data_IF_109846131429
#
_entry.id   IF_109846131429
#
_cell.length_a   1.000
_cell.length_b   1.000
_cell.length_c   1.000
_cell.angle_alpha   90.00
_cell.angle_beta   90.00
_cell.angle_gamma   90.00
#
_symmetry.space_group_name_H-M   'P 1'
#
loop_
_entity.id
_entity.type
_entity.pdbx_description
1 polymer ?
#
# COMPACT_ATOMS: atom_id res chain seq x y z
N UNK A 1 -5.86 -2.91 -28.77
CA UNK A 1 -6.54 -3.75 -29.00
C UNK A 1 -5.89 -3.65 -27.52
N UNK A 2 -6.79 -3.78 -26.59
CA UNK A 2 -6.38 -4.05 -25.16
C UNK A 2 -6.72 -5.63 -25.02
N UNK A 3 -6.15 -6.48 -25.29
CA UNK A 3 -6.35 -7.94 -24.49
C UNK A 3 -6.80 -8.05 -23.70
N UNK A 4 -8.51 -8.31 -23.33
CA UNK A 4 -8.91 -8.40 -21.83
C UNK A 4 -8.87 -10.23 -21.57
N UNK A 5 -8.09 -10.13 -20.29
CA UNK A 5 -7.23 -11.65 -20.06
C UNK A 5 -8.92 -12.22 -20.15
N UNK A 6 -9.12 -13.43 -20.02
CA UNK A 6 -9.94 -14.71 -19.72
C UNK A 6 -10.43 -14.22 -18.02
N UNK A 7 -11.92 -13.39 -18.09
CA UNK A 7 -12.48 -13.62 -16.98
C UNK A 7 -12.89 -14.80 -16.76
N UNK A 8 -11.85 -15.18 -15.33
CA UNK A 8 -11.91 -16.87 -14.99
C UNK A 8 -13.73 -16.64 -13.63
N UNK A 9 -14.61 -17.32 -13.33
CA UNK A 9 -15.31 -16.99 -12.57
C UNK A 9 -15.57 -17.76 -10.82
N UNK A 10 -13.80 -17.32 -11.05
CA UNK A 10 -13.04 -17.75 -9.58
C UNK A 10 -12.47 -16.53 -9.27
N UNK A 11 -12.83 -15.69 -8.02
CA UNK A 11 -11.86 -14.44 -7.66
C UNK A 11 -10.26 -14.77 -7.43
N UNK A 12 -9.33 -13.85 -8.47
CA UNK A 12 -7.93 -14.49 -7.78
C UNK A 12 -7.62 -13.53 -6.99
N UNK A 13 -6.55 -13.45 -6.16
CA UNK A 13 -5.73 -12.15 -5.22
C UNK A 13 -4.43 -12.16 -6.43
N UNK A 14 -4.10 -11.30 -5.62
CA UNK A 14 -2.90 -10.32 -6.12
C UNK A 14 -1.87 -11.15 -5.78
N UNK A 15 -0.56 -11.66 -6.24
CA UNK A 15 0.50 -11.89 -6.25
C UNK A 15 1.17 -11.59 -4.98
N UNK A 16 1.32 -10.39 -4.19
CA UNK A 16 1.34 -10.58 -2.86
C UNK A 16 0.85 -10.77 -2.04
N UNK A 17 -0.35 -10.96 -2.11
CA UNK A 17 -1.81 -11.73 -0.73
C UNK A 17 -1.16 -12.87 -1.03
N UNK A 18 -1.12 -13.81 -1.95
CA UNK A 18 -0.77 -14.96 -2.29
C UNK A 18 0.73 -15.35 -1.32
N UNK A 19 2.11 -14.42 -1.65
CA UNK A 19 3.27 -14.42 -0.95
C UNK A 19 2.69 -14.52 0.69
N UNK A 20 2.19 -13.72 0.83
CA UNK A 20 1.87 -13.49 2.34
C UNK A 20 1.06 -14.38 3.11
N UNK A 21 0.12 -15.14 2.68
CA UNK A 21 -0.60 -15.81 3.40
C UNK A 21 -0.45 -16.65 4.31
N UNK A 22 -0.83 -16.01 5.54
CA UNK A 22 -0.76 -17.13 6.76
C UNK A 22 0.80 -17.62 7.20
N UNK A 23 1.50 -16.33 6.59
CA UNK A 23 2.76 -16.44 7.75
C UNK A 23 3.43 -14.64 8.07
N UNK A 24 3.05 -14.21 7.40
CA UNK A 24 4.40 -13.05 7.70
C UNK A 24 4.01 -11.66 7.94
N UNK A 25 3.23 -12.27 8.76
CA UNK A 25 2.37 -10.38 9.44
C UNK A 25 3.14 -9.66 10.39
N UNK A 26 3.83 -9.77 11.13
CA UNK A 26 5.11 -9.29 11.58
C UNK A 26 5.93 -8.63 10.89
N UNK A 27 6.13 -9.00 10.33
CA UNK A 27 7.94 -8.77 9.04
C UNK A 27 7.21 -7.39 8.38
N UNK A 28 5.63 -7.14 8.08
CA UNK A 28 5.36 -6.34 6.66
C UNK A 28 5.30 -5.16 8.50
N UNK A 29 4.77 -5.32 9.17
CA UNK A 29 5.14 -3.94 10.12
C UNK A 29 6.31 -3.13 10.32
N UNK A 30 6.94 -2.16 9.76
CA UNK A 30 8.32 -1.24 9.90
C UNK A 30 8.60 -1.10 11.47
N UNK A 31 7.37 -0.79 12.59
CA UNK A 31 7.82 -1.17 13.69
C UNK A 31 7.75 -2.04 14.38
N UNK A 32 7.66 -3.51 13.66
CA UNK A 32 7.53 -5.14 14.39
C UNK A 32 6.48 -4.99 16.00
N UNK A 33 5.55 -4.54 15.59
CA UNK A 33 4.31 -4.55 16.11
C UNK A 33 3.20 -5.36 16.02
N UNK A 34 3.51 -5.71 14.33
CA UNK A 34 2.36 -6.80 13.77
C UNK A 34 1.27 -6.39 13.35
N UNK A 35 1.17 -5.77 12.80
CA UNK A 35 0.02 -4.91 12.07
C UNK A 35 -0.02 -4.77 10.48
N UNK A 36 0.94 -5.76 10.17
CA UNK A 36 1.45 -6.23 8.51
C UNK A 36 0.44 -7.33 8.18
N UNK A 37 -0.88 -6.75 7.53
CA UNK A 37 -2.17 -7.91 7.14
C UNK A 37 -1.75 -8.50 5.66
N UNK A 38 -1.37 -7.55 4.89
CA UNK A 38 -0.89 -8.01 3.31
C UNK A 38 -2.76 -7.71 2.83
N UNK A 39 -3.08 -7.58 1.33
CA UNK A 39 -3.67 -7.26 0.61
C UNK A 39 -5.33 -8.56 0.40
N UNK A 40 -5.54 -8.54 1.39
CA UNK A 40 -6.16 -9.87 1.25
C UNK A 40 -7.83 -9.95 0.25
N UNK A 41 -8.32 -8.44 0.50
CA UNK A 41 -9.83 -8.23 -0.34
C UNK A 41 -9.24 -7.81 -1.86
N UNK A 42 -7.91 -7.58 -2.15
CA UNK A 42 -7.69 -6.26 -3.83
C UNK A 42 -7.61 -7.89 -4.54
N UNK A 43 -8.73 -7.54 -5.61
CA UNK A 43 -8.50 -8.66 -6.73
C UNK A 43 -7.50 -7.91 -8.23
N UNK A 44 -6.94 -7.92 -8.67
CA UNK A 44 -6.23 -7.62 -9.82
C UNK A 44 -7.20 -8.02 -10.91
N UNK A 45 -7.97 -6.70 -11.53
CA UNK A 45 -8.52 -7.44 -12.98
C UNK A 45 -8.18 -7.48 -14.34
N UNK A 46 -7.36 -5.95 -14.29
CA UNK A 46 -6.80 -5.86 -15.56
C UNK A 46 -5.42 -4.77 -15.26
N UNK A 47 -4.68 -4.79 -16.37
CA UNK A 47 -3.71 -4.14 -16.63
C UNK A 47 -3.24 -3.19 -18.20
N UNK A 48 -3.29 -2.50 -18.32
CA UNK A 48 -3.37 -2.17 -19.64
C UNK A 48 -2.58 -0.17 -19.60
N UNK A 49 -2.26 -0.07 -20.92
CA UNK A 49 -2.08 1.43 -21.45
C UNK A 49 -3.21 2.19 -21.73
N UNK A 50 -3.82 3.33 -21.34
CA UNK A 50 -4.45 4.52 -22.00
C UNK A 50 -3.97 5.61 -21.86
N UNK A 51 -3.81 6.04 -22.81
CA UNK A 51 -3.39 7.27 -23.58
C UNK A 51 -2.01 7.66 -22.96
N UNK A 52 -1.05 6.63 -23.29
CA UNK A 52 0.04 6.33 -23.21
C UNK A 52 1.13 6.29 -21.77
N UNK A 53 -0.49 6.16 -20.58
CA UNK A 53 0.19 6.00 -19.37
C UNK A 53 -0.14 4.35 -19.03
N UNK A 54 0.34 3.49 -18.03
CA UNK A 54 0.19 2.65 -17.69
C UNK A 54 -0.86 2.45 -16.49
N UNK A 55 -1.73 1.94 -16.31
CA UNK A 55 -2.52 1.61 -15.30
C UNK A 55 -2.66 0.18 -14.97
N UNK A 56 -3.04 0.01 -13.79
CA UNK A 56 -3.35 -1.54 -12.87
C UNK A 56 -5.01 -1.41 -12.26
N UNK A 57 -6.05 -1.95 -12.27
CA UNK A 57 -7.29 -1.94 -11.45
C UNK A 57 -7.39 -3.10 -10.71
N UNK A 58 -7.79 -3.03 -9.85
CA UNK A 58 -8.09 -3.57 -8.82
C UNK A 58 -9.41 -3.24 -7.88
N UNK A 59 -10.42 -4.50 -8.39
CA UNK A 59 -11.53 -4.38 -7.28
C UNK A 59 -11.21 -4.50 -6.12
N UNK A 60 -11.99 -4.11 -5.01
CA UNK A 60 -11.78 -3.86 -3.76
C UNK A 60 -13.42 -4.63 -2.96
N UNK A 61 -13.58 -5.62 -2.41
CA UNK A 61 -14.79 -6.57 -1.68
C UNK A 61 -15.65 -7.31 -2.64
N UNK A 62 -14.85 -7.76 -3.79
CA UNK A 62 -15.39 -8.88 -4.45
C UNK A 62 -15.83 -10.50 -3.96
N UNK A 63 -15.76 -10.54 -2.78
CA UNK A 63 -15.99 -11.07 -1.91
C UNK A 63 -14.62 -11.93 -1.50
N UNK A 64 -15.20 -13.37 -1.18
CA UNK A 64 -13.97 -14.33 -0.47
C UNK A 64 -13.11 -14.71 -1.64
N UNK A 65 -11.96 -14.62 -1.19
CA UNK A 65 -10.67 -15.53 -1.51
C UNK A 65 -10.16 -16.74 -1.09
N UNK A 66 -8.95 -17.62 -1.54
CA UNK A 66 -8.48 -18.34 -0.44
C UNK A 66 -7.39 -17.67 0.54
N UNK A 67 -7.34 -16.03 0.32
CA UNK A 67 -6.57 -15.60 0.94
C UNK A 67 -7.18 -13.95 1.73
N UNK A 68 -8.00 -14.21 2.02
CA UNK A 68 -9.04 -13.12 2.63
C UNK A 68 -8.77 -13.53 4.18
N UNK A 69 -7.78 -14.40 4.40
CA UNK A 69 -7.48 -14.08 5.99
C UNK A 69 -8.86 -15.06 6.85
N UNK A 70 -9.60 -15.82 5.85
CA UNK A 70 -10.67 -16.26 6.83
C UNK A 70 -11.99 -15.23 7.05
N UNK A 71 -11.48 -13.77 6.36
CA UNK A 71 -12.84 -12.86 6.22
C UNK A 71 -13.59 -13.40 5.06
N UNK A 72 -14.32 -12.23 4.83
CA UNK A 72 -15.58 -12.55 3.63
C UNK A 72 -14.79 -11.76 2.59
N UNK A 73 -14.11 -11.12 2.76
CA UNK A 73 -13.67 -10.64 1.41
C UNK A 73 -14.53 -9.43 0.64
N UNK A 74 -15.60 -9.25 1.53
CA UNK A 74 -16.48 -8.00 1.37
C UNK A 74 -16.35 -6.49 1.71
N UNK A 75 -16.45 -5.57 1.36
CA UNK A 75 -16.49 -4.47 1.59
C UNK A 75 -17.90 -3.90 1.79
N UNK A 76 -18.34 -2.76 2.90
CA UNK A 76 -19.60 -1.97 2.92
C UNK A 76 -19.55 -1.07 2.10
N UNK A 77 -20.98 -0.74 1.77
CA UNK A 77 -21.00 1.12 1.22
C UNK A 77 -20.67 2.20 1.94
N UNK A 78 -20.65 2.45 3.02
CA UNK A 78 -20.39 3.20 3.58
C UNK A 78 -18.65 3.30 3.60
N UNK A 79 -17.70 2.48 3.84
CA UNK A 79 -16.91 2.34 3.41
C UNK A 79 -16.11 2.86 2.35
N UNK A 80 -16.73 1.98 1.63
CA UNK A 80 -16.50 2.16 -0.15
C UNK A 80 -16.54 3.67 -0.84
N UNK A 81 -17.93 4.11 -0.60
CA UNK A 81 -18.04 5.61 -0.48
C UNK A 81 -17.07 6.75 0.30
N UNK A 82 -16.50 6.51 1.73
CA UNK A 82 -15.46 7.20 1.89
C UNK A 82 -14.36 7.23 1.72
N UNK A 83 -13.89 6.07 1.23
CA UNK A 83 -12.78 5.58 0.60
C UNK A 83 -12.62 6.25 -0.68
N UNK A 84 -13.89 5.60 -1.85
CA UNK A 84 -13.85 6.85 -3.16
C UNK A 84 -13.84 8.23 -2.85
N UNK A 85 -14.70 8.98 -2.25
CA UNK A 85 -14.22 10.39 -2.22
C UNK A 85 -13.19 10.80 -1.85
N UNK A 86 -12.54 10.36 -0.88
CA UNK A 86 -10.97 10.41 -0.11
C UNK A 86 -10.16 10.27 -1.43
N UNK A 87 -9.98 9.25 -1.98
CA UNK A 87 -9.47 9.27 -3.20
C UNK A 87 -9.14 10.28 -4.18
N UNK A 88 -10.36 10.72 -4.55
CA UNK A 88 -10.88 11.86 -5.59
C UNK A 88 -10.76 13.34 -4.87
N UNK A 89 -11.09 13.39 -3.38
CA UNK A 89 -10.17 14.48 -2.64
C UNK A 89 -8.92 14.66 -2.88
N UNK A 90 -8.64 14.04 -2.28
CA UNK A 90 -6.80 14.38 -2.17
C UNK A 90 -6.03 14.11 -3.75
N UNK A 91 -6.82 13.60 -5.00
CA UNK A 91 -6.75 14.34 -5.96
C UNK A 91 -6.77 15.64 -6.33
N UNK A 92 -8.27 15.91 -6.39
CA UNK A 92 -8.38 17.60 -6.49
C UNK A 92 -7.16 18.39 -5.74
N UNK A 93 -7.01 17.74 -4.38
CA UNK A 93 -5.55 18.51 -3.47
C UNK A 93 -4.50 18.69 -4.54
N UNK A 94 -4.22 17.65 -5.26
CA UNK A 94 -2.86 18.04 -6.09
C UNK A 94 -1.96 16.76 -5.48
N UNK A 95 -2.25 16.48 -4.29
CA UNK A 95 -1.70 14.70 -3.68
C UNK A 95 -1.81 13.98 -4.31
N UNK A 96 -0.36 13.25 -4.39
CA UNK A 96 -0.25 12.00 -5.56
C UNK A 96 -1.40 10.84 -4.80
N UNK A 97 -2.11 9.97 -5.63
CA UNK A 97 -3.06 9.20 -4.59
C UNK A 97 -3.48 7.96 -5.48
N UNK A 98 -3.46 6.55 -5.44
CA UNK A 98 -4.48 5.75 -6.16
C UNK A 98 -5.84 6.60 -6.55
N UNK A 99 -6.85 5.92 -7.77
CA UNK A 99 -7.86 6.82 -8.16
C UNK A 99 -9.09 5.73 -8.08
N UNK A 100 -10.35 6.42 -7.95
CA UNK A 100 -11.54 5.60 -8.35
C UNK A 100 -12.32 5.62 -9.43
N UNK A 101 -12.34 4.42 -9.85
CA UNK A 101 -12.95 4.22 -11.63
C UNK A 101 -14.56 4.13 -11.38
N UNK A 102 -14.69 3.15 -10.29
CA UNK A 102 -16.24 2.38 -10.21
C UNK A 102 -16.86 2.52 -8.67
N UNK A 103 -17.96 2.38 -8.42
CA UNK A 103 -18.28 2.01 -7.04
C UNK A 103 -20.24 1.37 -7.52
N UNK A 104 -19.80 0.18 -7.18
CA UNK A 104 -21.52 -0.28 -7.07
C UNK A 104 -21.68 -0.86 -5.94
N UNK A 105 -22.67 -1.01 -5.70
CA UNK A 105 -23.55 -1.50 -4.27
C UNK A 105 -24.63 -2.68 -4.90
N UNK A 106 -24.36 -3.74 -4.09
CA UNK A 106 -25.50 -5.33 -4.16
C UNK A 106 -26.89 -3.98 -4.14
N UNK A 107 -27.87 -4.71 -4.31
CA UNK A 107 -29.16 -4.69 -3.88
C UNK A 107 -29.80 -5.53 -3.07
N UNK A 108 -29.53 -6.98 -2.86
CA UNK A 108 -29.64 -7.86 -2.33
C UNK A 108 -28.67 -8.37 -1.16
N UNK A 109 -27.29 -8.19 -1.05
CA UNK A 109 -26.68 -8.98 -0.77
C UNK A 109 -26.38 -7.77 0.48
N UNK A 110 -26.28 -8.00 1.58
CA UNK A 110 -25.47 -6.84 2.78
C UNK A 110 -24.41 -7.88 3.87
N UNK A 111 -23.86 -7.09 4.27
CA UNK A 111 -22.63 -7.32 5.00
C UNK A 111 -22.88 -7.19 7.12
N UNK A 112 -22.59 -7.81 7.68
CA UNK A 112 -22.94 -7.85 9.10
C UNK A 112 -21.41 -7.25 9.71
N UNK A 113 -21.58 -6.14 10.13
CA UNK A 113 -19.99 -5.21 10.39
C UNK A 113 -20.34 -4.45 11.79
N UNK A 114 -19.45 -4.47 12.70
CA UNK A 114 -19.63 -3.52 13.77
C UNK A 114 -19.72 -2.23 13.59
N UNK A 115 -20.64 -1.94 14.57
CA UNK A 115 -20.87 -0.45 14.57
C UNK A 115 -21.47 0.35 15.73
N UNK A 116 -21.52 1.50 15.89
CA UNK A 116 -22.11 1.62 17.32
C UNK A 116 -23.77 2.45 17.23
N UNK A 117 -24.15 1.70 18.38
CA UNK A 117 -25.17 2.29 18.67
C UNK A 117 -25.86 3.38 19.28
N UNK A 118 -27.01 3.78 18.73
CA UNK A 118 -27.43 5.27 19.04
C UNK A 118 -27.21 6.08 20.22
N UNK A 119 -26.49 7.10 20.20
CA UNK A 119 -25.96 7.88 21.50
C UNK A 119 -24.86 7.01 21.79
N UNK A 120 -23.90 5.91 21.48
CA UNK A 120 -23.24 5.33 21.78
C UNK A 120 -21.56 6.39 22.36
N UNK A 121 -21.48 6.04 23.59
CA UNK A 121 -20.14 6.80 24.35
C UNK A 121 -18.49 6.14 23.52
N UNK A 122 -19.17 4.43 23.91
CA UNK A 122 -17.98 3.53 23.45
C UNK A 122 -17.02 4.22 22.31
N UNK A 123 -15.57 3.71 22.80
CA UNK A 123 -14.26 3.91 21.52
C UNK A 123 -14.25 2.89 20.98
N UNK A 124 -14.91 1.94 21.09
CA UNK A 124 -15.19 0.36 20.43
C UNK A 124 -16.56 0.40 20.13
N UNK A 125 -16.90 -0.06 18.55
CA UNK A 125 -17.77 -0.73 18.55
C UNK A 125 -19.07 -1.41 19.08
N UNK A 126 -20.09 -1.16 19.40
CA UNK A 126 -20.80 -2.21 20.88
C UNK A 126 -21.93 -2.81 19.78
N UNK A 127 -22.27 -3.02 18.69
CA UNK A 127 -23.13 -3.11 18.27
C UNK A 127 -22.95 -3.80 16.35
N UNK A 128 -23.37 -4.99 16.32
CA UNK A 128 -23.65 -5.54 14.83
C UNK A 128 -24.64 -4.98 14.01
N UNK A 129 -24.50 -5.06 12.79
CA UNK A 129 -25.70 -3.62 11.94
C UNK A 129 -25.04 -4.38 10.45
N UNK A 130 -26.08 -4.41 9.40
CA UNK A 130 -26.67 -4.98 8.08
C UNK A 130 -26.11 -4.12 7.33
N UNK A 131 -25.40 -3.91 6.55
CA UNK A 131 -24.88 -3.19 5.43
C UNK A 131 -24.97 -3.65 4.39
N UNK A 132 -25.38 -2.76 2.96
CA UNK A 132 -25.06 -3.19 1.87
C UNK A 132 -23.63 -3.24 1.53
N UNK A 133 -23.66 -5.09 0.75
CA UNK A 133 -22.32 -4.71 0.31
C UNK A 133 -22.47 -3.75 -0.85
N UNK A 134 -20.53 -3.48 -1.03
CA UNK A 134 -19.96 -3.12 -2.46
C UNK A 134 -18.82 -3.56 -2.90
N UNK A 135 -18.64 -2.79 -4.09
CA UNK A 135 -17.52 -3.15 -4.54
C UNK A 135 -16.88 -1.94 -5.35
N UNK A 136 -15.81 -1.87 -4.55
CA UNK A 136 -15.05 -0.37 -5.48
C UNK A 136 -13.99 -0.81 -6.74
N UNK A 137 -13.71 -0.42 -8.21
CA UNK A 137 -12.71 -0.33 -8.62
C UNK A 137 -11.26 1.36 -8.21
N UNK A 138 -10.24 0.56 -7.87
CA UNK A 138 -9.76 1.76 -7.64
C UNK A 138 -8.26 1.41 -9.38
N UNK A 139 -7.72 2.47 -9.15
CA UNK A 139 -6.70 2.29 -10.00
C UNK A 139 -5.32 3.24 -9.78
N UNK A 140 -4.21 2.37 -10.50
CA UNK A 140 -3.11 3.22 -10.25
C UNK A 140 -1.85 3.12 -11.36
N UNK A 141 -1.07 3.48 -11.37
CA UNK A 141 -0.36 3.03 -11.89
C UNK A 141 0.92 1.65 -11.80
N UNK A 142 0.95 1.77 -10.75
CA UNK A 142 1.25 0.20 -9.89
C UNK A 142 0.74 -0.31 -8.57
N UNK A 143 0.33 -1.45 -7.73
CA UNK A 143 -0.21 -1.29 -6.51
C UNK A 143 1.17 -2.06 -5.84
N UNK A 144 2.46 -2.21 -6.00
CA UNK A 144 3.57 -2.15 -5.47
C UNK A 144 3.85 -1.66 -4.28
N UNK A 145 4.18 -2.40 -3.32
CA UNK A 145 4.68 -1.57 -2.09
C UNK A 145 5.62 -1.92 -1.42
N UNK A 146 6.00 -1.18 -0.32
CA UNK A 146 7.06 -1.51 0.47
C UNK A 146 7.16 -3.25 1.14
N UNK A 147 6.49 -3.43 1.30
CA UNK A 147 6.08 -4.71 1.78
C UNK A 147 6.48 -5.95 1.19
N UNK A 148 6.18 -5.83 -0.18
CA UNK A 148 6.54 -6.75 -1.12
C UNK A 148 7.88 -6.60 -1.40
N UNK A 149 8.27 -5.36 -1.48
CA UNK A 149 9.81 -5.83 -2.19
C UNK A 149 10.74 -6.01 -1.01
N UNK A 150 10.11 -6.01 0.65
CA UNK A 150 10.90 -6.59 1.62
C UNK A 150 10.56 -7.81 1.89
N UNK A 151 9.90 -8.57 1.19
CA UNK A 151 9.16 -9.94 1.86
C UNK A 151 10.60 -10.56 0.77
N UNK A 152 10.55 -9.94 -0.90
CA UNK A 152 11.81 -10.64 -1.41
C UNK A 152 13.00 -10.44 -1.21
N UNK A 153 13.42 -9.10 -0.12
CA UNK A 153 14.74 -8.83 -0.11
C UNK A 153 15.26 -10.10 1.75
N UNK A 154 14.24 -9.77 1.89
CA UNK A 154 14.16 -11.24 3.32
C UNK A 154 14.52 -12.36 2.91
N UNK A 155 13.46 -13.16 1.67
CA UNK A 155 13.78 -14.54 1.33
C UNK A 155 15.59 -14.74 0.12
N UNK A 156 15.72 -13.31 0.04
CA UNK A 156 17.47 -13.45 -0.66
C UNK A 156 18.18 -13.47 0.51
N UNK A 157 17.81 -12.49 1.45
CA UNK A 157 18.99 -12.49 3.00
C UNK A 157 19.10 -13.91 3.44
N UNK A 158 17.85 -14.59 3.45
CA UNK A 158 17.39 -16.03 4.07
C UNK A 158 18.07 -17.00 3.33
N UNK A 159 18.39 -16.81 2.34
CA UNK A 159 18.42 -17.80 1.05
C UNK A 159 17.89 -19.12 1.21
N UNK A 160 16.28 -18.22 0.90
CA UNK A 160 15.17 -19.33 1.22
C UNK A 160 15.06 -20.28 -0.07
N UNK A 161 15.70 -20.40 -1.43
CA UNK A 161 16.06 -20.88 -2.68
C UNK A 161 16.56 -20.15 -3.35
N UNK A 162 17.24 -20.92 -4.42
CA UNK A 162 18.30 -20.54 -4.93
C UNK A 162 18.27 -19.16 -5.86
N UNK A 163 16.79 -19.14 -6.68
CA UNK A 163 16.57 -17.78 -7.25
C UNK A 163 16.07 -16.85 -6.25
N UNK A 164 15.83 -16.59 -5.14
CA UNK A 164 15.62 -15.38 -4.35
C UNK A 164 16.42 -14.20 -4.40
N UNK A 165 17.73 -14.09 -4.26
CA UNK A 165 18.15 -13.24 -4.52
C UNK A 165 17.85 -12.76 -5.98
N UNK A 166 17.31 -13.37 -7.12
CA UNK A 166 17.17 -12.83 -8.68
C UNK A 166 15.83 -12.52 -8.57
N UNK A 167 14.84 -13.15 -8.22
CA UNK A 167 13.82 -12.52 -7.72
C UNK A 167 13.61 -11.26 -7.22
N UNK A 168 14.46 -10.46 -6.07
CA UNK A 168 14.34 -9.26 -5.88
C UNK A 168 14.53 -8.56 -6.34
N UNK A 169 16.15 -8.89 -7.68
CA UNK A 169 16.01 -7.72 -8.74
C UNK A 169 14.84 -7.41 -9.64
N UNK A 170 14.52 -8.85 -10.24
CA UNK A 170 13.21 -8.51 -11.20
C UNK A 170 12.55 -8.08 -10.66
N UNK A 171 11.54 -8.12 -9.33
CA UNK A 171 11.09 -7.09 -8.66
C UNK A 171 10.95 -5.45 -8.48
N UNK A 172 12.44 -5.27 -8.28
CA UNK A 172 13.10 -3.77 -8.43
C UNK A 172 13.23 -3.32 -9.66
N UNK A 173 13.21 -3.97 -10.59
CA UNK A 173 13.51 -3.88 -11.87
C UNK A 173 12.78 -3.29 -12.53
N UNK A 174 11.50 -4.07 -11.96
CA UNK A 174 9.78 -3.96 -12.73
C UNK A 174 9.62 -2.55 -11.53
N UNK A 175 9.42 -2.04 -10.53
CA UNK A 175 9.43 -1.50 -9.61
C UNK A 175 9.99 -0.20 -10.48
N UNK A 176 11.23 -0.07 -10.92
CA UNK A 176 11.79 0.90 -11.42
C UNK A 176 11.02 1.36 -12.88
N UNK A 177 10.77 0.35 -13.79
CA UNK A 177 10.09 0.25 -15.27
C UNK A 177 8.80 0.66 -15.30
N UNK A 178 7.79 0.76 -13.67
CA UNK A 178 6.44 1.01 -13.85
C UNK A 178 6.21 2.09 -13.22
N UNK A 179 7.18 3.02 -11.95
CA UNK A 179 7.06 3.68 -11.36
C UNK A 179 7.90 4.88 -12.07
N UNK A 180 9.32 4.89 -12.21
CA UNK A 180 10.77 5.34 -11.88
C UNK A 180 10.76 5.73 -13.45
N UNK A 181 10.79 4.96 -14.89
CA UNK A 181 11.27 5.11 -15.99
C UNK A 181 11.57 6.23 -16.39
N UNK A 182 10.63 7.36 -16.15
CA UNK A 182 10.44 8.66 -16.40
C UNK A 182 11.81 9.48 -15.76
N UNK A 183 12.23 8.96 -14.94
CA UNK A 183 13.08 9.82 -13.79
C UNK A 183 14.75 9.16 -14.17
N UNK A 184 14.64 7.85 -13.84
CA UNK A 184 15.40 6.98 -13.69
C UNK A 184 16.14 6.11 -15.75
N UNK A 185 17.37 7.10 -16.08
CA UNK A 185 17.63 6.72 -17.28
C UNK A 185 18.37 4.91 -17.45
N UNK A 186 17.33 4.31 -18.37
CA UNK A 186 17.68 3.27 -18.70
C UNK A 186 19.45 2.64 -19.29
N UNK A 187 19.97 3.73 -19.25
CA UNK A 187 21.79 3.14 -19.83
C UNK A 187 22.51 3.36 -18.41
N UNK A 188 21.89 3.88 -17.58
CA UNK A 188 22.62 3.55 -16.27
C UNK A 188 22.78 1.94 -15.90
N UNK A 189 24.04 1.61 -15.31
CA UNK A 189 23.97 0.30 -14.45
C UNK A 189 22.67 -0.21 -13.69
N UNK A 190 22.20 -1.17 -13.43
CA UNK A 190 21.55 -1.58 -12.59
C UNK A 190 21.36 -1.17 -11.33
N UNK A 191 22.93 -0.89 -10.60
CA UNK A 191 23.57 -0.28 -9.46
C UNK A 191 23.08 1.00 -9.23
N UNK A 192 23.25 1.78 -10.37
CA UNK A 192 23.40 2.95 -10.46
C UNK A 192 21.55 3.09 -10.41
N UNK A 193 21.09 2.85 -11.26
CA UNK A 193 19.62 2.69 -11.12
C UNK A 193 18.47 2.56 -10.02
N UNK A 194 19.28 1.53 -9.35
CA UNK A 194 18.95 1.11 -7.80
C UNK A 194 19.37 2.24 -6.75
N UNK A 195 20.28 3.10 -6.98
CA UNK A 195 20.49 4.36 -6.10
C UNK A 195 20.04 5.35 -6.41
N UNK A 196 19.50 5.65 -7.62
CA UNK A 196 18.50 6.62 -7.92
C UNK A 196 17.16 6.07 -7.77
N UNK A 197 16.60 5.24 -7.39
CA UNK A 197 15.08 4.74 -6.88
C UNK A 197 14.95 4.96 -5.68
N UNK A 198 16.46 4.83 -4.47
CA UNK A 198 16.19 5.01 -3.46
C UNK A 198 16.37 6.84 -3.31
N UNK A 199 16.89 7.13 -3.82
CA UNK A 199 16.94 8.66 -3.83
C UNK A 199 15.45 9.10 -4.04
N UNK A 200 14.92 9.01 -5.17
CA UNK A 200 13.71 9.68 -5.52
C UNK A 200 12.71 8.87 -4.75
N UNK A 201 12.29 7.58 -4.45
CA UNK A 201 11.48 7.43 -3.44
C UNK A 201 11.32 7.58 -1.81
N UNK A 202 12.61 8.15 -1.39
CA UNK A 202 13.22 8.98 -0.34
C UNK A 202 12.06 10.52 -0.60
N UNK A 203 12.33 11.25 -1.71
CA UNK A 203 11.88 11.93 -1.89
C UNK A 203 10.47 12.27 -2.68
N UNK A 204 9.96 11.44 -2.95
CA UNK A 204 8.67 11.67 -3.45
C UNK A 204 7.65 10.98 -1.36
N UNK A 205 8.43 9.75 -0.77
CA UNK A 205 7.23 9.72 0.52
C UNK A 205 7.58 11.20 1.40
N UNK A 206 9.04 11.66 1.72
CA UNK A 206 8.92 13.05 2.40
C UNK A 206 8.18 13.96 1.62
N UNK A 207 7.36 13.98 1.02
CA UNK A 207 6.54 15.34 -0.03
C UNK A 207 5.01 14.88 0.31
N UNK A 208 4.84 13.48 -0.08
CA UNK A 208 3.57 12.86 0.46
C UNK A 208 3.16 12.62 2.04
N UNK A 209 4.16 12.87 2.83
CA UNK A 209 3.70 12.61 3.98
C UNK A 209 3.75 14.27 4.41
N UNK A 210 4.64 14.91 3.97
CA UNK A 210 4.13 16.79 4.09
C UNK A 210 2.98 17.44 3.50
N UNK A 211 2.80 16.89 2.49
CA UNK A 211 0.88 17.09 1.39
C UNK A 211 0.04 16.34 2.25
N UNK A 212 0.06 15.59 3.41
CA UNK A 212 -0.79 14.58 4.29
C UNK A 212 -0.58 15.65 5.46
N UNK A 213 0.22 15.85 6.20
CA UNK A 213 0.28 16.84 7.01
C UNK A 213 0.00 18.36 7.04
N UNK A 214 0.12 19.08 5.47
CA UNK A 214 -0.94 20.28 5.00
C UNK A 214 -2.06 20.45 5.47
N UNK A 215 -2.40 19.09 4.75
CA UNK A 215 -3.95 19.00 4.10
C UNK A 215 -4.74 18.69 5.96
N UNK A 216 -4.08 18.42 6.93
CA UNK A 216 -4.74 17.72 8.18
C UNK A 216 -5.07 15.82 7.98
N UNK A 217 -4.37 15.07 7.23
CA UNK A 217 -4.80 13.83 6.79
C UNK A 217 -3.95 13.07 7.54
N UNK A 218 -4.56 12.45 8.33
CA UNK A 218 -3.76 11.11 9.24
C UNK A 218 -4.59 9.34 8.16
N UNK A 219 -2.99 9.17 7.99
CA UNK A 219 -3.63 7.10 7.50
C UNK A 219 -4.10 6.41 8.29
N UNK A 220 -3.52 6.73 9.31
CA UNK A 220 -3.80 5.85 10.64
C UNK A 220 -3.20 4.33 10.62
N UNK A 221 -3.02 3.57 9.57
CA UNK A 221 -2.25 2.69 9.58
C UNK A 221 -1.53 2.51 8.27
N UNK A 222 -0.49 3.05 8.38
CA UNK A 222 0.96 3.34 7.36
C UNK A 222 2.13 2.60 7.66
N UNK A 223 1.47 1.32 8.01
CA UNK A 223 2.57 0.54 7.76
C UNK A 223 3.02 -0.23 6.26
N UNK A 224 3.60 -1.28 6.14
CA UNK A 224 4.45 -1.08 4.73
C UNK A 224 3.28 -1.83 3.57
N UNK A 225 2.41 -2.65 4.33
CA UNK A 225 1.53 -2.85 3.23
C UNK A 225 0.39 -1.78 2.37
N UNK A 226 0.66 -0.64 3.32
CA UNK A 226 -0.08 0.80 2.81
C UNK A 226 0.87 1.49 2.62
N UNK A 227 1.59 1.20 2.01
CA UNK A 227 3.32 2.51 1.53
C UNK A 227 3.10 2.21 0.16
N UNK A 228 3.14 2.80 -0.81
CA UNK A 228 3.41 2.79 -1.97
C UNK A 228 4.54 2.84 -2.76
N UNK A 229 5.20 1.65 -3.18
CA UNK A 229 6.81 2.02 -3.58
C UNK A 229 7.07 3.26 -4.39
N UNK A 230 5.61 3.07 -4.92
CA UNK A 230 5.68 4.37 -6.26
C UNK A 230 5.89 5.90 -5.79
N UNK A 231 5.58 5.79 -4.29
CA UNK A 231 5.53 7.42 -3.21
C UNK A 231 4.17 8.51 -3.69
N UNK A 232 2.99 7.80 -3.52
CA UNK A 232 1.63 7.97 -3.57
C UNK A 232 0.56 7.07 -2.46
N UNK A 233 -0.41 7.55 -2.27
CA UNK A 233 -1.34 7.47 -1.15
C UNK A 233 -1.98 6.13 -1.71
N UNK A 234 -1.99 4.95 -1.28
CA UNK A 234 -2.05 3.65 -1.68
C UNK A 234 -3.94 3.28 -1.47
N UNK A 235 -3.61 3.28 -0.04
CA UNK A 235 -5.18 2.73 0.68
C UNK A 235 -6.15 3.73 1.41
N UNK A 236 -7.28 3.79 1.80
CA UNK A 236 -8.04 4.78 2.54
C UNK A 236 -8.71 3.67 3.56
N UNK A 237 -7.60 2.97 3.99
CA UNK A 237 -8.62 2.28 5.18
C UNK A 237 -9.09 2.69 6.25
N UNK A 238 -8.30 3.46 7.62
CA UNK A 238 -8.55 3.87 9.00
C UNK A 238 -8.33 5.58 8.71
N UNK A 239 -8.33 5.79 7.36
CA UNK A 239 -7.80 7.13 7.21
C UNK A 239 -8.64 8.24 7.89
N UNK A 240 -8.24 9.20 8.29
CA UNK A 240 -9.13 10.76 9.08
C UNK A 240 -8.91 11.88 8.63
N UNK A 241 -9.67 13.07 8.53
CA UNK A 241 -8.65 14.37 8.78
C UNK A 241 -9.00 14.91 10.18
N UNK A 242 -8.34 15.95 10.39
CA UNK A 242 -8.57 16.57 12.09
C UNK A 242 -9.42 17.87 11.19
N UNK A 243 -10.49 17.88 12.25
CA UNK A 243 -11.28 18.83 12.31
C UNK A 243 -10.68 19.58 13.13
N UNK A 244 -10.06 18.92 14.20
CA UNK A 244 -9.56 20.61 15.11
C UNK A 244 -7.82 19.79 14.87
N UNK A 245 -7.06 20.90 15.10
CA UNK A 245 -5.33 20.47 15.75
C UNK A 245 -5.35 19.34 16.74
N UNK A 246 -5.18 18.17 16.51
CA UNK A 246 -4.39 17.43 17.83
C UNK A 246 -3.21 16.39 17.12
N UNK A 247 -1.59 16.65 17.30
CA UNK A 247 -1.03 15.69 16.96
C UNK A 247 -1.54 14.85 17.34
N UNK A 248 -2.23 13.78 18.04
CA UNK A 248 -2.38 12.27 18.33
C UNK A 248 -3.40 11.92 17.66
N UNK A 249 -3.94 12.57 17.20
CA UNK A 249 -5.29 12.00 16.38
C UNK A 249 -4.63 11.03 15.51
N UNK A 250 -5.35 10.31 15.94
CA UNK A 250 -5.48 8.85 15.17
C UNK A 250 -7.09 8.28 15.15
N UNK A 251 -7.17 7.66 13.48
CA UNK A 251 -8.90 7.64 13.35
C UNK A 251 -9.03 6.35 13.31
N UNK A 252 -8.05 5.30 13.50
CA UNK A 252 -8.62 4.03 13.86
C UNK A 252 -8.07 3.07 14.91
N UNK A 253 -9.53 2.98 15.72
CA UNK A 253 -9.30 2.45 17.34
C UNK A 253 -8.01 1.43 17.67
N UNK A 254 -8.44 0.59 16.79
CA UNK A 254 -7.21 -0.61 16.35
C UNK A 254 -5.83 -0.50 16.18
N UNK A 255 -5.27 1.27 16.05
CA UNK A 255 -4.33 1.88 15.47
C UNK A 255 -3.25 1.80 17.07
N UNK A 256 -1.48 1.88 16.88
CA UNK A 256 -0.74 2.52 17.72
C UNK A 256 -0.73 3.70 17.79
N UNK A 257 -0.25 4.48 18.53
CA UNK A 257 -0.06 6.26 18.85
C UNK A 257 1.40 6.13 17.63
N UNK A 258 1.98 5.55 17.22
CA UNK A 258 2.93 5.65 16.31
C UNK A 258 2.38 5.32 14.81
N UNK A 259 1.12 5.58 14.82
CA UNK A 259 0.37 5.83 13.24
C UNK A 259 -0.51 7.28 13.58
N UNK A 260 -0.41 7.88 14.78
CA UNK A 260 -1.30 9.20 14.58
C UNK A 260 -0.58 10.15 13.96
N UNK A 261 -1.21 11.36 14.00
CA UNK A 261 -0.91 12.82 12.68
C UNK A 261 0.53 13.12 12.42
N UNK A 262 0.98 12.98 14.16
CA UNK A 262 2.17 13.97 14.34
C UNK A 262 3.41 13.00 14.28
N UNK A 263 3.18 11.59 14.15
CA UNK A 263 4.28 10.01 14.41
C UNK A 263 4.45 9.86 12.83
N UNK A 264 3.66 10.18 11.89
CA UNK A 264 2.98 10.43 10.06
C UNK A 264 4.72 10.64 9.39
N UNK A 265 5.58 11.27 9.58
CA UNK A 265 7.25 11.35 9.26
C UNK A 265 7.81 10.43 9.36
N UNK A 266 7.55 9.98 10.66
CA UNK A 266 8.50 8.75 11.84
C UNK A 266 7.48 7.37 11.28
N UNK A 267 6.28 7.03 10.94
CA UNK A 267 6.28 6.19 9.87
C UNK A 267 7.17 6.11 8.52
N UNK A 268 6.85 7.04 8.03
CA UNK A 268 7.89 7.35 6.62
C UNK A 268 9.05 6.55 6.65
N UNK A 269 9.20 7.63 7.33
CA UNK A 269 11.10 6.88 8.04
C UNK A 269 11.13 5.55 7.98
N UNK A 270 10.63 4.87 8.78
CA UNK A 270 10.72 3.20 9.22
C UNK A 270 10.39 2.57 7.70
N UNK A 271 9.23 3.15 6.47
CA UNK A 271 9.22 2.24 5.86
C UNK A 271 9.81 2.63 4.99
N UNK A 272 10.44 4.17 4.83
CA UNK A 272 11.93 4.19 4.02
C UNK A 272 13.04 3.60 4.22
N UNK A 273 13.23 2.98 5.69
CA UNK A 273 14.57 2.00 6.36
C UNK A 273 14.08 0.92 5.59
N UNK A 274 12.91 0.07 6.04
CA UNK A 274 12.24 -1.18 5.17
C UNK A 274 13.06 -1.23 3.65
N UNK A 275 12.07 -0.05 3.09
CA UNK A 275 12.65 0.05 1.58
C UNK A 275 14.26 -0.01 1.41
N UNK A 276 14.89 0.96 1.92
CA UNK A 276 16.32 1.02 1.87
C UNK A 276 17.26 -0.32 2.06
N UNK A 277 16.94 -0.90 3.02
CA UNK A 277 17.10 -2.12 3.74
C UNK A 277 16.96 -3.43 2.60
N UNK A 278 15.77 -3.42 2.01
CA UNK A 278 15.22 -4.33 1.23
C UNK A 278 16.06 -4.15 -0.56
N UNK A 279 17.00 -2.78 -0.60
CA UNK A 279 17.82 -2.32 -1.80
C UNK A 279 19.08 -2.78 -1.39
N UNK A 280 19.59 -2.50 -0.59
CA UNK A 280 20.97 -2.89 0.32
C UNK A 280 21.21 -4.39 -0.13
N UNK A 281 20.11 -5.29 0.19
CA UNK A 281 20.34 -6.93 0.09
C UNK A 281 20.69 -7.04 -1.55
N UNK A 282 20.61 -6.12 -2.26
CA UNK A 282 21.26 -5.97 -3.99
C UNK A 282 22.42 -5.41 -4.09
N UNK A 283 22.85 -4.60 -3.01
CA UNK A 283 24.46 -4.17 -3.18
C UNK A 283 25.91 -5.31 -2.03
N UNK A 284 25.56 -6.28 -1.91
CA UNK A 284 26.18 -6.89 -0.43
C UNK A 284 27.33 -7.24 -1.11
N UNK A 285 27.71 -7.30 -2.71
CA UNK A 285 29.12 -7.89 -3.17
C UNK A 285 30.16 -6.34 -3.53
N UNK A 286 29.34 -5.03 -3.22
CA UNK A 286 29.65 -3.93 -3.76
C UNK A 286 29.73 -2.66 -2.46
N UNK A 287 31.03 -2.83 -1.86
CA UNK A 287 30.91 -1.55 -0.64
C UNK A 287 30.92 0.04 -1.11
N UNK A 288 31.32 -0.19 -1.74
CA UNK A 288 31.00 1.33 -2.52
C UNK A 288 29.78 2.12 -2.96
N UNK A 289 29.06 1.52 -3.61
CA UNK A 289 27.12 1.15 -3.04
C UNK A 289 26.75 1.42 -2.11
N UNK A 290 27.23 0.25 -1.09
CA UNK A 290 26.70 0.31 0.27
C UNK A 290 26.67 1.57 1.11
N UNK A 291 27.99 2.00 0.97
CA UNK A 291 27.87 3.26 1.11
C UNK A 291 27.58 4.21 0.69
N UNK A 292 26.64 4.81 -0.50
CA UNK A 292 26.14 5.43 -1.13
C UNK A 292 24.71 5.40 -0.75
N UNK A 293 24.61 4.26 -0.27
CA UNK A 293 22.82 3.55 0.16
C UNK A 293 23.11 4.38 1.65
N UNK A 294 23.78 4.06 2.13
CA UNK A 294 23.53 4.28 3.54
C UNK A 294 24.17 5.95 3.99
N UNK A 295 24.60 6.55 2.80
CA UNK A 295 24.66 8.23 2.95
C UNK A 295 22.86 8.27 2.66
N UNK A 296 22.48 7.92 1.71
CA UNK A 296 21.04 8.04 1.55
C UNK A 296 20.11 7.99 2.88
N UNK A 297 20.15 7.32 3.48
CA UNK A 297 19.52 6.59 4.31
C UNK A 297 19.29 7.59 6.00
N UNK A 298 20.50 8.15 5.85
CA UNK A 298 20.68 9.32 6.57
C UNK A 298 20.11 10.73 6.45
N UNK A 299 19.43 11.03 5.32
CA UNK A 299 19.29 11.92 4.99
C UNK A 299 17.66 12.11 5.17
N UNK A 300 16.48 11.20 5.48
CA UNK A 300 15.01 11.01 5.61
C UNK A 300 14.91 12.25 6.26
#
# INVERSE_FOLDING_TARGET
SVATPPMHPWGWATGYALSIYGTEYIQQCPFGTGNGYGDGRAMSIVEGVFEGRRWEMQLKGGGPTPYCRGADGRAVLRSSVREFLAQEFMHALGIPTSRSLTLYMSRDETVRRPWYSEHSRSLDPDVMVDNPAAISTRVAPSFLRVGQIELFARRARENAHPEARHELQLIVQHLIDRNYRPEIDPDLSFREQVLELARLFRGRLTALVADWMRVGYCQGNFNSDNCAAGGYTLDYGPFGFCELFDPRFQPWTGGGAHFSFFNQPMAAEANYRMFWKSLRTLMEDDSDAQEQLDQLQGGF
#
